data_IF_870034671509
#
_entry.id   IF_870034671509
#
_cell.length_a   1.000
_cell.length_b   1.000
_cell.length_c   1.000
_cell.angle_alpha   90.00
_cell.angle_beta   90.00
_cell.angle_gamma   90.00
#
_symmetry.space_group_name_H-M   'P 1'
#
loop_
_entity.id
_entity.type
_entity.pdbx_description
1 polymer ?
#
# COMPACT_ATOMS: atom_id res chain seq x y z
N UNK A 1 -7.57 26.98 -11.40
CA UNK A 1 -6.31 25.27 -11.66
C UNK A 1 -7.36 24.51 -10.80
N UNK A 2 -7.19 23.51 -10.99
CA UNK A 2 -7.68 21.78 -10.15
C UNK A 2 -6.58 21.61 -9.65
N UNK A 3 -6.20 21.97 -8.15
CA UNK A 3 -5.01 21.66 -7.17
C UNK A 3 -4.72 20.02 -7.09
N UNK A 4 -4.01 19.53 -7.52
CA UNK A 4 -3.58 17.98 -7.18
C UNK A 4 -3.35 17.23 -5.96
N UNK A 5 -3.79 16.50 -5.30
CA UNK A 5 -3.94 15.94 -4.48
C UNK A 5 -2.42 15.55 -3.63
N UNK A 6 -1.56 15.15 -4.93
CA UNK A 6 0.01 15.39 -4.88
C UNK A 6 0.18 15.85 -5.83
N UNK A 7 1.65 16.69 -5.97
CA UNK A 7 1.99 17.48 -6.69
C UNK A 7 2.68 17.01 -7.92
N UNK A 8 2.00 17.22 -9.41
CA UNK A 8 2.73 16.58 -10.14
C UNK A 8 4.20 15.98 -10.25
N UNK A 9 5.24 16.66 -9.70
CA UNK A 9 6.67 16.42 -9.86
C UNK A 9 7.20 15.64 -8.50
N UNK A 10 6.21 15.04 -7.77
CA UNK A 10 6.65 14.31 -6.56
C UNK A 10 6.87 12.82 -6.90
N UNK A 11 7.84 12.28 -6.34
CA UNK A 11 8.44 11.53 -6.57
C UNK A 11 7.62 10.10 -6.01
N UNK A 12 6.60 10.71 -5.09
CA UNK A 12 5.43 9.81 -4.64
C UNK A 12 4.92 9.45 -5.94
N UNK A 13 4.15 9.99 -6.81
CA UNK A 13 4.04 10.10 -7.70
C UNK A 13 4.37 9.01 -8.74
N UNK A 14 5.87 9.07 -8.90
CA UNK A 14 6.49 8.37 -9.51
C UNK A 14 7.03 6.73 -9.08
N UNK A 15 6.93 6.85 -8.06
CA UNK A 15 6.69 5.38 -7.09
C UNK A 15 5.27 4.56 -7.30
N UNK A 16 4.12 5.47 -6.93
CA UNK A 16 2.74 4.54 -7.12
C UNK A 16 2.35 4.88 -8.63
N UNK A 17 2.83 5.09 -9.95
CA UNK A 17 2.33 5.32 -10.83
C UNK A 17 3.19 3.66 -11.45
N UNK A 18 4.62 3.29 -11.03
CA UNK A 18 5.21 1.62 -10.85
C UNK A 18 4.72 0.88 -10.42
N UNK A 19 4.14 -0.50 -11.41
CA UNK A 19 3.37 -1.80 -10.48
C UNK A 19 4.89 -2.39 -10.47
N UNK A 20 5.40 -2.62 -10.78
CA UNK A 20 7.02 -3.23 -10.51
C UNK A 20 7.81 -2.26 -9.00
N UNK A 21 7.32 -1.51 -8.66
CA UNK A 21 7.97 -0.36 -7.52
C UNK A 21 6.82 -0.93 -6.75
N UNK A 22 5.55 -0.88 -6.65
CA UNK A 22 4.84 -0.82 -5.73
C UNK A 22 5.23 -2.06 -5.37
N UNK A 23 5.06 -3.31 -6.13
CA UNK A 23 5.02 -4.45 -5.68
C UNK A 23 6.25 -5.36 -4.84
N UNK A 24 7.26 -4.42 -5.57
CA UNK A 24 8.51 -4.73 -4.64
C UNK A 24 8.51 -4.25 -3.16
N UNK A 25 8.27 -2.87 -3.01
CA UNK A 25 7.82 -2.17 -1.50
C UNK A 25 6.97 -3.12 -0.58
N UNK A 26 5.78 -3.41 -1.52
CA UNK A 26 4.33 -3.97 -0.68
C UNK A 26 5.48 -5.78 -0.26
N UNK A 27 5.91 -6.29 -1.36
CA UNK A 27 5.73 -7.76 -1.11
C UNK A 27 6.70 -7.69 -0.08
N UNK A 28 7.96 -6.93 -0.03
CA UNK A 28 8.95 -6.83 1.02
C UNK A 28 8.63 -6.60 2.13
N UNK A 29 7.87 -4.93 2.43
CA UNK A 29 7.26 -4.68 3.85
C UNK A 29 5.81 -6.01 4.27
N UNK A 30 5.50 -7.09 3.56
CA UNK A 30 4.59 -7.54 3.93
C UNK A 30 5.27 -8.73 4.56
N UNK A 31 6.15 -9.76 3.93
CA UNK A 31 6.93 -10.59 4.16
C UNK A 31 7.41 -10.00 5.53
N UNK A 32 8.48 -9.22 5.79
CA UNK A 32 9.02 -8.80 6.47
C UNK A 32 7.92 -8.59 7.96
N UNK A 33 6.99 -7.90 7.72
CA UNK A 33 5.43 -7.79 8.83
C UNK A 33 4.96 -9.05 9.42
N UNK A 34 4.73 -10.29 8.96
CA UNK A 34 4.68 -11.63 8.84
C UNK A 34 5.42 -11.98 9.69
N UNK A 35 6.72 -11.83 9.83
CA UNK A 35 7.90 -12.43 10.84
C UNK A 35 7.64 -11.42 11.71
N UNK A 36 7.54 -10.44 12.18
CA UNK A 36 7.79 -9.43 12.98
C UNK A 36 6.76 -9.52 14.46
N UNK A 37 7.86 -10.69 15.42
CA UNK A 37 6.64 -10.98 16.56
C UNK A 37 5.81 -9.68 17.73
N UNK A 38 6.39 -8.36 17.40
CA UNK A 38 5.53 -7.72 17.73
C UNK A 38 4.22 -7.29 17.18
N UNK A 39 3.97 -7.69 15.94
CA UNK A 39 2.64 -7.81 15.35
C UNK A 39 1.82 -9.27 15.77
N UNK A 40 2.32 -10.30 16.87
CA UNK A 40 1.52 -11.41 16.68
C UNK A 40 -0.29 -10.81 17.32
N UNK A 41 -0.10 -10.10 18.19
CA UNK A 41 -1.47 -9.61 18.14
C UNK A 41 -2.66 -9.70 17.48
N UNK A 42 -2.06 -8.81 16.52
CA UNK A 42 -3.14 -8.69 15.50
C UNK A 42 -3.27 -10.18 14.43
N UNK A 43 -3.00 -11.38 15.13
CA UNK A 43 -3.42 -12.45 14.59
C UNK A 43 -4.20 -13.52 15.40
N UNK A 44 -4.36 -12.73 16.80
CA UNK A 44 -5.10 -13.63 17.83
C UNK A 44 -6.34 -13.71 17.48
N UNK A 45 -7.14 -13.25 16.65
CA UNK A 45 -8.61 -13.49 16.23
C UNK A 45 -8.65 -13.75 14.70
N UNK A 46 -7.78 -14.23 13.95
CA UNK A 46 -7.50 -14.94 12.25
C UNK A 46 -8.19 -14.04 11.99
N UNK A 47 -8.69 -12.22 12.23
CA UNK A 47 -9.37 -11.81 10.67
C UNK A 47 -8.43 -11.05 9.90
N UNK A 48 -7.19 -10.73 10.44
CA UNK A 48 -5.83 -10.17 9.69
C UNK A 48 -5.40 -10.84 8.83
N UNK A 49 -5.50 -12.55 8.72
CA UNK A 49 -4.84 -13.80 7.80
C UNK A 49 -6.15 -14.08 6.89
N UNK A 50 -6.88 -13.48 6.91
CA UNK A 50 -8.17 -14.19 6.11
C UNK A 50 -8.35 -14.08 4.90
N UNK A 51 -7.60 -13.23 4.11
CA UNK A 51 -7.31 -12.84 2.82
C UNK A 51 -6.39 -11.32 3.00
N UNK A 52 -4.83 -12.06 2.78
CA UNK A 52 -4.02 -11.12 2.90
C UNK A 52 -3.60 -10.68 1.45
N UNK A 53 -4.19 -11.35 0.33
CA UNK A 53 -3.58 -11.02 -1.23
C UNK A 53 -4.95 -9.57 -1.63
N UNK A 54 -6.25 -10.25 -1.03
CA UNK A 54 -7.35 -9.19 -1.53
C UNK A 54 -7.26 -7.66 -1.20
N UNK A 55 -6.86 -8.00 0.58
CA UNK A 55 -6.19 -6.93 1.34
C UNK A 55 -5.26 -5.87 0.82
N UNK A 56 -4.06 -6.90 0.16
CA UNK A 56 -3.01 -5.79 -0.19
C UNK A 56 -3.71 -4.92 -1.30
N UNK A 57 -4.01 -5.87 -2.36
CA UNK A 57 -4.06 -5.43 -3.79
C UNK A 57 -5.08 -3.89 -3.67
N UNK A 58 -6.53 -3.75 -2.51
CA UNK A 58 -7.34 -3.04 -2.32
C UNK A 58 -6.77 -2.10 -1.49
N UNK A 59 -5.73 -2.24 -0.57
CA UNK A 59 -4.82 -1.05 -0.50
C UNK A 59 -4.35 -0.44 -1.06
N UNK A 60 -3.58 -0.87 -2.20
CA UNK A 60 -2.15 -0.68 -3.11
C UNK A 60 -3.53 0.38 -4.24
N UNK A 61 -4.62 0.06 -4.55
CA UNK A 61 -5.75 0.06 -5.26
C UNK A 61 -6.03 1.85 -4.79
N UNK A 62 -6.62 1.53 -3.65
CA UNK A 62 -7.17 2.81 -2.99
C UNK A 62 -5.30 3.71 -2.50
N UNK A 63 -4.53 3.39 -1.99
CA UNK A 63 -3.50 4.40 -2.10
C UNK A 63 -3.13 4.96 -3.57
N UNK A 64 -3.39 4.09 -4.86
CA UNK A 64 -3.12 4.82 -5.76
C UNK A 64 -3.82 6.01 -6.47
N UNK A 65 -5.20 5.29 -6.12
CA UNK A 65 -6.41 6.72 -5.94
C UNK A 65 -6.28 7.85 -5.43
N UNK A 66 -6.04 8.03 -4.83
CA UNK A 66 -5.48 9.34 -3.37
C UNK A 66 -4.32 10.22 -4.25
N UNK A 67 -3.64 8.93 -5.03
CA UNK A 67 -2.16 9.73 -5.24
C UNK A 67 -2.31 10.25 -6.53
N UNK A 68 -2.77 10.03 -7.23
CA UNK A 68 -3.70 10.88 -8.69
C UNK A 68 -4.86 11.77 -8.46
N UNK A 69 -5.24 11.77 -7.77
CA UNK A 69 -6.59 12.18 -7.05
C UNK A 69 -6.90 14.25 -7.04
N UNK A 70 -7.04 14.78 -7.94
CA UNK A 70 -7.81 16.04 -7.66
C UNK A 70 -8.15 16.71 -6.11
N UNK A 71 -7.42 17.53 -5.97
CA UNK A 71 -7.88 18.46 -4.40
C UNK A 71 -9.23 18.66 -3.78
#
# INVERSE_FOLDING_TARGET
MTTLFVDQKSIVRKIWGNSDTILLIFAGASAEFALNKAVDWLYFTGKLPNDPLGRLFSTVAYARKIVFEEE
#
